data_IF_752600513963
#
_entry.id   IF_752600513963
#
_cell.length_a   1.000
_cell.length_b   1.000
_cell.length_c   1.000
_cell.angle_alpha   90.00
_cell.angle_beta   90.00
_cell.angle_gamma   90.00
#
_symmetry.space_group_name_H-M   'P 1'
#
loop_
_entity.id
_entity.type
_entity.pdbx_description
1 polymer ?
#
# COMPACT_ATOMS: atom_id res chain seq x y z
N UNK A 1 -9.35 30.59 -26.21
CA UNK A 1 -8.97 29.97 -24.96
C UNK A 1 -9.27 31.30 -24.32
N UNK A 2 -9.58 31.47 -22.92
CA UNK A 2 -10.18 32.61 -22.19
C UNK A 2 -9.24 32.74 -20.99
N UNK A 3 -8.34 33.72 -20.88
CA UNK A 3 -7.55 33.84 -20.23
C UNK A 3 -7.87 33.07 -19.10
N UNK A 4 -8.73 32.84 -18.00
CA UNK A 4 -9.51 32.21 -16.82
C UNK A 4 -8.89 30.56 -17.67
N UNK A 5 -8.96 30.03 -18.74
CA UNK A 5 -9.04 28.34 -19.02
C UNK A 5 -7.41 28.00 -18.72
N UNK A 6 -6.64 28.87 -19.14
CA UNK A 6 -5.25 29.14 -19.17
C UNK A 6 -4.80 28.95 -17.97
N UNK A 7 -5.37 29.91 -16.90
CA UNK A 7 -4.43 29.55 -15.33
C UNK A 7 -5.07 28.34 -14.70
N UNK A 8 -6.41 28.13 -14.99
CA UNK A 8 -7.00 26.51 -14.35
C UNK A 8 -6.08 25.76 -14.91
N UNK A 9 -5.54 25.49 -16.10
CA UNK A 9 -4.95 24.31 -16.57
C UNK A 9 -3.26 24.30 -16.07
N UNK A 10 -2.94 25.20 -15.69
CA UNK A 10 -1.09 25.18 -15.14
C UNK A 10 -1.53 24.92 -13.75
N UNK A 11 -2.71 25.34 -12.84
CA UNK A 11 -3.38 25.02 -11.49
C UNK A 11 -3.24 23.73 -11.19
N UNK A 12 -4.12 23.06 -12.11
CA UNK A 12 -4.14 21.85 -12.39
C UNK A 12 -2.87 20.68 -12.92
N UNK A 13 -1.83 21.47 -13.22
CA UNK A 13 -0.33 20.77 -13.87
C UNK A 13 0.69 21.07 -12.42
N UNK A 14 -0.07 22.01 -12.03
CA UNK A 14 1.12 22.26 -10.53
C UNK A 14 0.62 21.04 -9.39
N UNK A 15 -0.82 21.08 -9.84
CA UNK A 15 -0.83 20.04 -8.34
C UNK A 15 -0.46 18.14 -8.55
N UNK A 16 -0.64 18.53 -10.03
CA UNK A 16 -0.18 16.97 -10.17
C UNK A 16 1.23 16.80 -10.25
N UNK A 17 1.70 18.02 -10.39
CA UNK A 17 3.25 17.87 -9.88
C UNK A 17 3.51 17.17 -8.73
N UNK A 18 2.93 18.22 -7.86
CA UNK A 18 2.98 18.27 -6.10
C UNK A 18 2.49 17.09 -5.90
N UNK A 19 1.40 16.02 -6.06
CA UNK A 19 0.55 15.01 -5.82
C UNK A 19 1.89 14.07 -6.36
N UNK A 20 2.62 14.17 -7.43
CA UNK A 20 3.25 12.86 -7.99
C UNK A 20 4.62 12.44 -7.37
N UNK A 21 5.05 13.99 -6.59
CA UNK A 21 6.29 14.33 -6.02
C UNK A 21 6.40 13.91 -4.57
N UNK A 22 5.30 13.89 -3.68
CA UNK A 22 4.56 13.52 -2.95
C UNK A 22 4.54 11.99 -2.85
N UNK A 23 3.76 11.53 -3.06
CA UNK A 23 3.66 9.86 -3.59
C UNK A 23 4.91 9.57 -4.23
N UNK A 24 5.84 9.76 -5.23
CA UNK A 24 7.60 9.24 -5.48
C UNK A 24 7.71 9.44 -3.96
N UNK A 25 7.79 10.63 -3.07
CA UNK A 25 8.86 10.33 -1.89
C UNK A 25 8.78 9.35 -0.95
N UNK A 26 7.03 8.94 -0.76
CA UNK A 26 6.33 8.05 0.18
C UNK A 26 6.41 6.45 -0.26
N UNK A 27 6.76 6.29 -1.45
CA UNK A 27 6.27 5.05 -2.19
C UNK A 27 8.05 4.50 -1.99
N UNK A 28 9.39 4.24 -1.99
CA UNK A 28 10.44 4.07 -1.72
C UNK A 28 10.42 3.41 0.11
N UNK A 29 10.07 3.97 0.84
CA UNK A 29 9.95 3.97 2.38
C UNK A 29 8.98 2.63 2.39
N UNK A 30 7.94 2.80 1.48
CA UNK A 30 6.72 2.33 1.53
C UNK A 30 7.36 0.47 1.15
N UNK A 31 7.66 0.70 0.12
CA UNK A 31 8.20 -0.56 -0.74
C UNK A 31 9.60 -1.34 -0.13
N UNK A 32 9.77 -0.75 0.79
CA UNK A 32 11.23 -1.14 1.63
C UNK A 32 10.52 -1.88 3.08
N UNK A 33 9.12 -1.49 3.45
CA UNK A 33 8.73 -1.47 4.64
C UNK A 33 7.85 -3.01 4.59
N UNK A 34 7.32 -3.22 2.65
CA UNK A 34 6.40 -3.76 1.96
C UNK A 34 7.62 -5.24 2.29
N UNK A 35 8.72 -4.89 1.57
CA UNK A 35 9.50 -6.35 1.55
C UNK A 35 10.01 -6.75 2.85
N UNK A 36 10.55 -5.80 3.77
CA UNK A 36 10.87 -6.48 5.00
C UNK A 36 10.00 -6.99 5.50
N UNK A 37 8.58 -6.56 5.84
CA UNK A 37 7.73 -7.66 6.37
C UNK A 37 7.09 -8.56 5.84
N UNK A 38 7.30 -9.15 4.48
CA UNK A 38 7.66 -10.23 3.49
C UNK A 38 8.53 -11.25 3.97
N UNK A 39 9.42 -10.84 4.25
CA UNK A 39 10.93 -11.45 4.22
C UNK A 39 10.92 -11.85 5.39
N UNK A 40 10.64 -10.97 6.53
CA UNK A 40 10.59 -11.69 7.92
C UNK A 40 9.37 -12.25 8.11
N UNK A 41 7.77 -12.62 7.21
CA UNK A 41 7.31 -13.32 7.51
C UNK A 41 6.86 -14.59 6.73
N UNK A 42 8.09 -14.91 5.61
CA UNK A 42 8.75 -15.85 5.03
C UNK A 42 9.45 -16.77 5.74
N UNK A 43 10.37 -15.78 6.52
CA UNK A 43 11.23 -16.81 7.56
C UNK A 43 10.82 -17.04 8.74
N UNK A 44 9.70 -16.52 9.03
CA UNK A 44 8.78 -17.03 10.35
C UNK A 44 8.52 -18.01 10.07
N UNK A 45 7.60 -18.21 8.72
CA UNK A 45 6.94 -19.41 8.02
C UNK A 45 7.83 -20.80 8.34
N UNK A 46 8.49 -20.26 7.10
CA UNK A 46 9.46 -21.30 7.44
C UNK A 46 10.09 -22.31 8.69
N UNK A 47 10.45 -21.05 9.45
CA UNK A 47 11.20 -21.09 10.46
C UNK A 47 9.82 -22.38 11.96
N UNK A 48 8.76 -21.67 11.80
CA UNK A 48 7.80 -22.51 12.49
C UNK A 48 7.14 -23.78 11.62
N UNK A 49 7.74 -24.16 10.18
CA UNK A 49 7.33 -25.50 9.16
C UNK A 49 8.70 -26.18 9.99
N UNK A 50 9.60 -26.11 9.99
CA UNK A 50 10.99 -26.58 10.60
C UNK A 50 10.76 -27.19 12.16
N UNK A 51 10.35 -25.77 12.92
CA UNK A 51 10.21 -26.36 14.42
C UNK A 51 9.02 -27.00 14.39
N UNK A 52 8.48 -27.26 14.14
CA UNK A 52 6.87 -27.95 14.18
C UNK A 52 6.89 -29.48 13.56
N UNK A 53 8.33 -29.72 12.39
CA UNK A 53 8.50 -31.23 12.15
C UNK A 53 9.54 -31.95 12.64
N UNK A 54 10.30 -30.99 13.68
CA UNK A 54 11.28 -31.64 14.46
C UNK A 54 10.11 -32.58 15.13
N UNK A 55 10.82 -34.18 15.56
CA UNK A 55 10.49 -34.90 16.42
C UNK A 55 10.67 -34.68 18.18
N UNK A 56 11.51 -33.68 18.08
CA UNK A 56 11.93 -33.23 19.28
C UNK A 56 11.58 -32.59 19.86
N UNK A 57 10.62 -31.38 19.07
CA UNK A 57 10.10 -30.64 20.04
C UNK A 57 8.36 -30.90 20.59
N UNK A 58 8.43 -32.29 20.61
CA UNK A 58 7.04 -32.91 21.49
C UNK A 58 7.54 -33.33 22.77
N UNK A 59 8.73 -33.71 22.74
CA UNK A 59 9.78 -33.79 24.34
C UNK A 59 10.42 -33.08 25.04
N UNK A 60 10.45 -31.69 24.73
CA UNK A 60 11.33 -30.67 24.91
C UNK A 60 10.46 -29.59 25.63
N UNK A 61 10.47 -29.38 27.02
CA UNK A 61 9.41 -27.93 27.06
C UNK A 61 9.56 -26.99 26.42
N UNK A 62 7.86 -25.97 26.14
CA UNK A 62 8.42 -25.06 25.25
C UNK A 62 9.27 -24.35 25.32
N UNK A 63 9.83 -23.49 26.06
CA UNK A 63 10.60 -22.43 25.84
C UNK A 63 12.46 -22.95 25.74
N UNK A 64 12.56 -24.39 26.11
CA UNK A 64 13.81 -24.76 25.82
C UNK A 64 14.15 -25.26 24.17
N UNK A 65 12.70 -25.59 23.81
CA UNK A 65 12.57 -25.71 22.19
C UNK A 65 12.81 -24.87 21.90
N UNK A 66 11.88 -23.41 22.19
CA UNK A 66 12.08 -22.25 21.34
C UNK A 66 13.74 -21.85 21.77
N UNK A 67 14.21 -21.45 22.86
CA UNK A 67 15.48 -21.52 22.69
C UNK A 67 16.62 -22.38 21.91
N UNK A 68 16.10 -23.41 21.33
CA UNK A 68 16.99 -24.31 20.75
C UNK A 68 16.76 -24.19 19.28
N UNK A 69 15.90 -23.39 18.85
CA UNK A 69 15.57 -22.81 17.67
C UNK A 69 15.59 -21.33 17.85
N UNK A 70 16.52 -21.06 17.53
CA UNK A 70 17.12 -19.36 17.52
C UNK A 70 16.44 -18.58 16.35
N UNK A 71 16.89 -19.32 14.92
CA UNK A 71 16.24 -19.00 14.14
C UNK A 71 14.60 -18.36 14.35
N UNK A 72 13.66 -19.39 14.50
CA UNK A 72 12.36 -19.30 14.48
C UNK A 72 12.35 -18.17 15.90
N UNK A 73 12.39 -17.95 16.51
CA UNK A 73 12.45 -17.20 17.89
C UNK A 73 12.70 -15.96 17.65
N UNK A 74 13.90 -15.82 17.08
CA UNK A 74 14.28 -14.06 16.51
C UNK A 74 13.57 -13.80 15.45
N UNK A 75 13.04 -14.50 14.32
CA UNK A 75 12.24 -14.17 13.63
C UNK A 75 10.74 -13.95 13.98
N UNK A 76 10.12 -14.39 14.47
CA UNK A 76 8.64 -14.29 15.41
C UNK A 76 9.33 -13.15 16.51
N UNK A 77 9.90 -12.90 17.14
CA UNK A 77 10.14 -11.65 18.10
C UNK A 77 10.29 -10.10 16.97
N UNK A 78 11.21 -10.51 15.79
CA UNK A 78 11.04 -9.64 15.32
C UNK A 78 10.12 -8.93 14.25
N UNK A 79 9.14 -10.06 13.80
CA UNK A 79 7.81 -9.74 13.71
C UNK A 79 6.85 -9.02 14.22
N UNK A 80 6.74 -9.42 16.00
CA UNK A 80 6.28 -9.17 16.93
C UNK A 80 6.66 -7.69 16.91
N UNK A 81 7.69 -7.18 16.99
CA UNK A 81 8.07 -5.86 17.31
C UNK A 81 8.00 -4.62 16.17
N UNK A 82 7.42 -5.85 14.80
CA UNK A 82 7.58 -4.85 13.39
C UNK A 82 6.15 -4.04 14.02
N UNK A 83 5.39 -5.44 14.62
CA UNK A 83 3.37 -5.15 14.83
C UNK A 83 3.49 -3.87 15.72
N UNK A 84 4.08 -4.24 16.81
CA UNK A 84 3.74 -2.89 18.05
C UNK A 84 4.16 -1.75 17.69
N UNK A 85 5.42 -1.82 16.90
CA UNK A 85 5.66 -0.25 16.17
C UNK A 85 4.51 0.05 15.02
N UNK A 86 3.84 -0.31 14.68
CA UNK A 86 2.38 0.09 13.69
C UNK A 86 3.22 -0.17 12.30
N UNK A 87 3.97 -1.34 11.82
CA UNK A 87 4.16 -0.98 10.54
C UNK A 87 2.80 -1.26 9.65
N UNK A 88 2.18 -1.86 9.93
CA UNK A 88 0.87 -1.22 9.00
C UNK A 88 0.34 0.15 8.82
N UNK A 89 0.48 1.14 9.65
CA UNK A 89 0.83 2.38 9.10
C UNK A 89 1.74 2.82 7.96
N UNK A 90 2.58 2.41 8.47
CA UNK A 90 4.32 2.66 7.31
C UNK A 90 3.70 2.06 6.10
N UNK A 91 3.00 1.04 5.81
CA UNK A 91 2.95 -0.07 4.31
C UNK A 91 1.62 1.10 3.86
N UNK A 92 0.35 1.43 4.65
CA UNK A 92 -0.71 1.83 3.89
C UNK A 92 -0.94 3.21 3.40
N UNK A 93 -0.13 3.76 4.36
CA UNK A 93 0.16 5.52 4.16
C UNK A 93 -0.12 5.68 2.69
N UNK A 94 0.76 5.47 1.23
CA UNK A 94 0.40 6.16 0.20
C UNK A 94 -0.96 5.73 -0.25
N UNK A 95 -1.27 4.40 0.34
CA UNK A 95 -2.88 3.96 0.05
C UNK A 95 -3.88 5.18 0.28
N UNK A 96 -3.64 5.15 1.24
CA UNK A 96 -4.49 6.26 2.39
C UNK A 96 -4.26 7.83 1.42
N UNK A 97 -3.80 7.96 1.29
CA UNK A 97 -3.53 9.62 0.42
C UNK A 97 -3.94 9.29 -0.81
N UNK A 98 -3.62 8.68 -1.48
CA UNK A 98 -3.90 8.20 -3.02
C UNK A 98 -5.37 8.13 -3.00
N UNK A 99 -6.11 7.31 -1.76
CA UNK A 99 -7.56 7.21 -1.85
C UNK A 99 -8.54 8.40 -1.10
N UNK A 100 -7.82 9.08 -0.31
CA UNK A 100 -8.07 10.17 0.01
C UNK A 100 -8.31 11.52 -1.13
N UNK A 101 -7.15 11.71 -1.72
CA UNK A 101 -7.16 12.70 -3.66
C UNK A 101 -8.22 12.13 -3.97
N UNK A 102 -8.68 10.67 -4.33
CA UNK A 102 -9.87 10.07 -5.43
C UNK A 102 -10.93 10.37 -4.55
N UNK A 103 -11.37 10.74 -3.29
CA UNK A 103 -12.37 10.81 -3.17
C UNK A 103 -12.80 12.22 -3.12
N UNK A 104 -12.23 13.37 -2.95
CA UNK A 104 -11.99 15.08 -3.33
C UNK A 104 -12.20 14.70 -4.96
N UNK A 105 -11.41 14.64 -5.47
CA UNK A 105 -11.36 14.86 -7.20
C UNK A 105 -12.27 14.21 -7.98
N UNK A 106 -12.90 12.99 -7.20
CA UNK A 106 -14.70 12.30 -7.80
C UNK A 106 -15.61 13.69 -8.14
N UNK A 107 -15.37 14.11 -7.02
CA UNK A 107 -16.66 15.53 -7.07
C UNK A 107 -16.75 15.78 -8.52
N UNK A 108 -15.23 16.32 -9.03
CA UNK A 108 -14.96 16.95 -10.38
C UNK A 108 -14.83 15.92 -11.37
N UNK A 109 -15.43 15.31 -11.22
CA UNK A 109 -15.16 14.11 -12.32
C UNK A 109 -13.90 13.76 -12.84
N UNK A 110 -12.88 13.67 -11.90
CA UNK A 110 -11.44 13.53 -11.78
C UNK A 110 -11.26 12.60 -11.02
N UNK A 111 -9.86 11.90 -11.36
CA UNK A 111 -9.20 10.81 -10.06
C UNK A 111 -7.89 10.84 -10.59
N UNK A 112 -6.94 10.01 -9.72
CA UNK A 112 -5.69 10.26 -10.19
C UNK A 112 -5.03 8.83 -10.04
N UNK A 113 -3.79 8.22 -10.84
CA UNK A 113 -3.39 6.85 -10.65
C UNK A 113 -2.35 6.41 -9.16
N UNK A 114 -1.92 5.62 -9.11
CA UNK A 114 -0.94 5.79 -7.99
C UNK A 114 -0.07 5.61 -7.66
N UNK A 115 0.68 6.63 -8.57
CA UNK A 115 1.70 7.63 -9.22
C UNK A 115 1.62 8.97 -8.95
N UNK A 116 0.38 9.24 -8.87
CA UNK A 116 -0.13 10.58 -8.57
C UNK A 116 -0.25 11.63 -10.35
N UNK A 117 -0.07 10.81 -11.13
CA UNK A 117 -1.14 11.53 -12.48
C UNK A 117 -2.44 11.87 -12.10
N UNK A 118 -3.21 12.65 -12.87
CA UNK A 118 -4.51 12.92 -13.01
C UNK A 118 -4.87 12.25 -13.87
N UNK A 119 -6.39 11.68 -13.93
CA UNK A 119 -7.32 10.92 -14.77
C UNK A 119 -8.42 11.66 -14.83
N UNK A 120 -8.94 12.46 -15.89
CA UNK A 120 -9.88 13.21 -15.93
C UNK A 120 -11.35 12.01 -16.47
N UNK A 121 -12.40 11.95 -15.52
CA UNK A 121 -13.23 10.80 -16.00
C UNK A 121 -14.29 11.61 -17.21
N UNK A 122 -14.74 11.29 -17.94
CA UNK A 122 -15.61 11.89 -19.04
C UNK A 122 -17.28 11.57 -18.66
N UNK A 123 -17.92 12.75 -18.51
CA UNK A 123 -19.15 13.48 -18.00
C UNK A 123 -20.13 12.23 -18.49
N UNK A 124 -21.05 11.59 -17.62
CA UNK A 124 -21.55 10.68 -18.34
C UNK A 124 -22.72 11.48 -19.34
N UNK A 125 -22.36 11.24 -20.56
CA UNK A 125 -23.25 11.42 -21.83
C UNK A 125 -24.96 10.33 -21.54
N UNK A 126 -25.81 10.94 -20.68
CA UNK A 126 -26.98 10.32 -20.68
C UNK A 126 -27.55 10.87 -21.66
N UNK A 127 -27.06 9.78 -23.32
CA UNK A 127 -27.79 10.26 -24.07
C UNK A 127 -28.88 8.99 -24.25
N UNK A 128 -30.37 9.26 -24.46
CA UNK A 128 -31.12 8.60 -24.43
C UNK A 128 -31.70 8.51 -25.93
N UNK A 129 -30.86 8.68 -26.87
CA UNK A 129 -31.49 9.22 -28.36
C UNK A 129 -31.01 7.88 -28.95
N UNK A 130 -30.23 6.96 -28.21
CA UNK A 130 -29.68 5.17 -29.00
C UNK A 130 -30.40 4.17 -28.89
N UNK A 131 -31.47 4.20 -27.87
CA UNK A 131 -32.33 3.06 -27.45
C UNK A 131 -33.38 3.06 -28.59
N UNK A 132 -33.53 3.61 -29.04
CA UNK A 132 -34.73 3.15 -30.11
C UNK A 132 -34.54 3.08 -31.44
N UNK A 133 -33.81 2.46 -31.49
CA UNK A 133 -33.50 1.95 -33.02
C UNK A 133 -33.19 0.37 -33.06
N UNK A 134 -33.70 -0.84 -32.30
CA UNK A 134 -33.30 -1.98 -32.50
C UNK A 134 -34.67 -2.80 -32.58
#
# INVERSE_FOLDING_TARGET
MSPSETSACEDLKAFERRLTEVIACLQPPTLRWRLLLGVTSFVTFAGAFYWLTDPRTSIVPLIESLLNHYVFTVSTIILLILFVFGIHKLVIAPQIITSRTRNVLAEYNMSCDETGKLIVRPRPTNNPRYMDMS
#
